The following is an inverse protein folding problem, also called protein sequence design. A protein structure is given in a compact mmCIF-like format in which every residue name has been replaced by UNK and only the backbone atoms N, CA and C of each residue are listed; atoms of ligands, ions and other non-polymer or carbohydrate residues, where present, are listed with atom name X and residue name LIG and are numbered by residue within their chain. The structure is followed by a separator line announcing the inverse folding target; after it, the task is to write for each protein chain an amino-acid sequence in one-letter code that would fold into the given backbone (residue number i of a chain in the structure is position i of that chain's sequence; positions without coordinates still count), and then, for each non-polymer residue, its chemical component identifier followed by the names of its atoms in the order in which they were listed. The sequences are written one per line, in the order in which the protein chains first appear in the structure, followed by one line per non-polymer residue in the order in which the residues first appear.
data_IF_034371597351
#
_entry.id   IF_034371597351
#
_cell.length_a   1.000
_cell.length_b   1.000
_cell.length_c   1.000
_cell.angle_alpha   90.00
_cell.angle_beta   90.00
_cell.angle_gamma   90.00
#
_symmetry.space_group_name_H-M   'P 1'
#
loop_
_entity.id
_entity.type
_entity.pdbx_description
1 polymer ?
#
# COMPACT_ATOMS: atom_id res chain seq x y z
N UNK A 1 -11.90 4.16 -9.06
CA UNK A 1 -10.94 4.01 -8.24
C UNK A 1 -11.55 5.22 -6.76
N UNK A 2 -11.12 4.71 -5.66
CA UNK A 2 -11.92 5.68 -4.53
C UNK A 2 -10.75 6.88 -4.32
N UNK A 3 -11.49 7.79 -3.38
CA UNK A 3 -10.52 8.55 -2.98
C UNK A 3 -9.33 8.46 -2.71
N UNK A 4 -8.34 9.29 -2.40
CA UNK A 4 -7.17 9.10 -2.07
C UNK A 4 -7.02 9.34 -0.39
N UNK A 5 -6.70 8.40 0.84
CA UNK A 5 -6.05 9.21 1.74
C UNK A 5 -5.47 10.10 1.92
N UNK A 6 -6.02 11.33 3.51
CA UNK A 6 -4.98 12.54 3.38
C UNK A 6 -3.99 12.19 4.20
N UNK A 7 -3.02 12.36 4.28
CA UNK A 7 -1.93 12.49 4.93
C UNK A 7 -1.70 13.16 5.99
N UNK A 8 -2.92 13.57 6.53
CA UNK A 8 -2.98 13.70 7.98
C UNK A 8 -3.70 12.37 8.74
N UNK A 9 -3.50 11.32 8.31
CA UNK A 9 -3.61 10.02 8.51
C UNK A 9 -2.46 9.35 9.36
N UNK A 10 -1.52 10.00 8.81
CA UNK A 10 -0.33 9.45 9.34
C UNK A 10 -0.09 10.51 10.57
N UNK A 11 -0.92 11.38 11.46
CA UNK A 11 -0.85 12.17 12.35
C UNK A 11 -1.66 11.83 13.42
N UNK A 12 -2.87 11.56 12.80
CA UNK A 12 -4.08 10.93 13.55
C UNK A 12 -4.03 9.83 13.49
N UNK A 13 -4.11 9.24 12.56
CA UNK A 13 -4.43 7.67 12.98
C UNK A 13 -5.66 7.62 11.82
N UNK A 14 -6.11 6.39 11.32
CA UNK A 14 -7.09 6.19 10.97
C UNK A 14 -8.88 6.49 11.97
N UNK A 15 -9.24 7.27 11.37
CA UNK A 15 -10.87 8.10 12.35
C UNK A 15 -11.76 7.40 11.62
N UNK A 16 -11.76 7.32 9.97
CA UNK A 16 -13.15 6.40 9.57
C UNK A 16 -12.57 4.92 8.51
N UNK A 17 -13.13 4.00 9.01
CA UNK A 17 -12.39 3.16 8.19
C UNK A 17 -13.74 2.80 6.78
N UNK A 18 -13.75 3.71 6.13
CA UNK A 18 -14.84 3.74 5.04
C UNK A 18 -14.05 3.54 3.59
N UNK A 19 -12.78 4.53 3.39
CA UNK A 19 -11.69 4.61 2.83
C UNK A 19 -10.76 3.59 2.47
N UNK A 20 -10.59 3.34 4.12
CA UNK A 20 -9.67 1.65 3.70
C UNK A 20 -10.15 0.43 3.50
N UNK A 21 -11.49 0.45 3.70
CA UNK A 21 -12.52 -0.63 3.12
C UNK A 21 -12.93 -0.26 1.72
N UNK A 22 -13.14 0.97 1.37
CA UNK A 22 -13.36 0.84 -0.33
C UNK A 22 -11.84 0.42 -1.01
N UNK A 23 -10.85 0.90 -0.82
CA UNK A 23 -9.71 0.87 -1.22
C UNK A 23 -9.37 -0.85 -1.12
N UNK A 24 -9.48 -1.28 0.16
CA UNK A 24 -9.18 -3.30 -0.14
C UNK A 24 -10.42 -4.00 -1.10
N UNK A 25 -11.88 -2.92 -1.21
CA UNK A 25 -12.56 -3.97 -2.43
C UNK A 25 -11.97 -3.56 -3.33
N UNK A 26 -11.87 -2.19 -3.30
CA UNK A 26 -11.05 -2.07 -4.81
C UNK A 26 -9.48 -2.84 -5.42
N UNK A 27 -9.10 -3.01 -4.66
CA UNK A 27 -7.99 -3.80 -4.97
C UNK A 27 -7.96 -5.01 -5.16
N UNK A 28 -9.08 -5.69 -4.16
CA UNK A 28 -9.55 -7.24 -4.63
C UNK A 28 -10.32 -7.50 -5.98
N UNK A 29 -10.79 -6.69 -6.89
CA UNK A 29 -12.03 -6.76 -7.80
C UNK A 29 -11.09 -7.02 -8.63
N UNK A 30 -11.49 -7.88 -9.66
CA UNK A 30 -11.07 -8.18 -11.31
C UNK A 30 -12.14 -7.50 -11.84
N UNK A 31 -11.73 -6.27 -12.37
CA UNK A 31 -12.44 -5.76 -13.59
C UNK A 31 -11.66 -5.51 -15.58
N UNK A 32 -11.09 -4.47 -15.52
CA UNK A 32 -10.46 -3.98 -16.76
C UNK A 32 -9.07 -4.17 -15.89
N UNK A 33 -9.03 -4.34 -15.34
CA UNK A 33 -7.52 -4.88 -14.26
C UNK A 33 -7.71 -5.53 -13.57
N UNK A 34 -6.70 -6.76 -13.25
CA UNK A 34 -6.71 -7.78 -11.87
C UNK A 34 -6.46 -7.04 -10.95
N UNK A 35 -6.79 -7.50 -9.62
CA UNK A 35 -6.70 -7.72 -8.17
C UNK A 35 -5.13 -7.12 -8.10
N UNK A 36 -4.94 -7.11 -6.94
CA UNK A 36 -3.57 -6.79 -6.54
C UNK A 36 -2.89 -8.36 -5.95
N UNK A 37 -2.65 -9.39 -5.99
CA UNK A 37 -1.86 -10.64 -5.78
C UNK A 37 -1.78 -10.45 -4.59
N UNK A 38 -2.39 -11.74 -3.70
CA UNK A 38 -1.60 -11.66 -2.13
C UNK A 38 0.04 -11.53 -2.40
N UNK A 39 0.68 -12.35 -3.14
CA UNK A 39 2.08 -12.19 -3.87
C UNK A 39 2.77 -11.21 -3.94
N UNK A 40 1.88 -9.89 -4.47
CA UNK A 40 2.65 -8.63 -4.92
C UNK A 40 2.56 -7.79 -3.02
N UNK A 41 1.02 -7.72 -2.14
CA UNK A 41 0.87 -7.47 -0.96
C UNK A 41 1.71 -8.34 0.13
N UNK A 42 2.71 -9.40 -0.08
CA UNK A 42 3.18 -9.64 0.34
C UNK A 42 5.06 -9.38 0.97
N UNK A 43 5.37 -9.13 -0.72
CA UNK A 43 6.40 -8.43 -0.44
C UNK A 43 6.48 -7.00 0.17
N UNK A 44 5.93 -6.64 -0.34
CA UNK A 44 5.91 -5.49 0.38
C UNK A 44 5.67 -5.00 2.25
N UNK A 45 4.40 -6.06 2.21
CA UNK A 45 4.50 -5.95 3.98
C UNK A 45 5.73 -6.99 4.64
N UNK A 46 6.19 -7.70 3.59
CA UNK A 46 7.63 -7.64 4.38
C UNK A 46 8.83 -7.13 4.48
N UNK A 47 9.00 -6.11 3.83
CA UNK A 47 9.79 -4.96 4.18
C UNK A 47 9.25 -4.07 5.24
N UNK A 48 8.15 -4.14 5.31
CA UNK A 48 7.41 -3.17 6.22
C UNK A 48 7.67 -3.93 8.06
N UNK A 49 7.27 -5.53 8.08
CA UNK A 49 7.70 -5.68 9.00
C UNK A 49 8.52 -6.30 9.56
N UNK A 50 10.30 -6.07 9.08
CA UNK A 50 11.34 -6.04 9.24
C UNK A 50 11.76 -4.35 9.60
N UNK A 51 11.31 -3.40 9.09
CA UNK A 51 11.40 -2.13 9.98
C UNK A 51 10.67 -1.95 11.02
N UNK A 52 9.40 -2.46 10.72
CA UNK A 52 8.32 -2.52 12.36
C UNK A 52 9.21 -3.38 13.57
N UNK A 53 9.82 -4.48 13.71
CA UNK A 53 10.32 -5.15 14.17
C UNK A 53 12.08 -4.84 14.82
N UNK A 54 12.82 -3.37 14.21
CA UNK A 54 13.89 -3.32 14.42
C UNK A 54 14.11 -1.31 14.03
N UNK A 55 12.42 -0.75 14.18
CA UNK A 55 12.35 0.65 13.60
C UNK A 55 13.77 1.36 14.08
N UNK A 56 14.22 1.42 15.16
CA UNK A 56 15.57 2.36 15.62
C UNK A 56 16.59 2.40 14.20
N UNK A 57 16.92 0.94 13.95
CA UNK A 57 17.57 0.58 13.08
C UNK A 57 17.55 0.61 11.85
N UNK A 58 16.16 0.62 11.39
CA UNK A 58 15.78 0.50 9.65
C UNK A 58 14.91 1.56 9.23
N UNK A 59 14.58 2.47 10.72
CA UNK A 59 13.58 3.55 10.19
C UNK A 59 14.21 4.48 8.64
N UNK A 60 15.63 4.66 8.44
CA UNK A 60 15.92 5.01 7.31
C UNK A 60 15.85 4.44 5.90
N UNK A 61 15.47 2.69 6.16
CA UNK A 61 14.57 2.14 4.58
C UNK A 61 13.47 2.31 4.22
N UNK A 62 12.85 3.54 5.23
CA UNK A 62 11.07 3.36 4.89
C UNK A 62 10.76 4.54 3.57
N UNK A 63 12.16 5.12 3.36
CA UNK A 63 11.91 6.08 1.93
C UNK A 63 12.27 4.89 1.09
N UNK A 64 12.77 3.92 1.20
CA UNK A 64 13.28 2.26 0.18
C UNK A 64 11.66 1.97 -0.23
N UNK A 65 10.84 1.98 0.89
CA UNK A 65 9.70 1.51 0.02
C UNK A 65 9.23 1.68 -1.07
N UNK A 66 9.08 3.01 -1.04
CA UNK A 66 8.42 4.00 -2.40
C UNK A 66 9.20 2.77 -3.97
N UNK A 67 10.97 3.00 -3.90
CA UNK A 67 11.34 2.01 -4.97
C UNK A 67 10.92 0.92 -5.08
N UNK A 68 10.77 0.43 -4.15
CA UNK A 68 10.26 -1.53 -4.14
C UNK A 68 8.90 -1.44 -4.90
N UNK A 69 7.97 -0.38 -4.37
CA UNK A 69 6.73 -0.39 -5.19
C UNK A 69 6.51 -0.17 -6.45
N UNK A 70 7.58 1.26 -7.47
CA UNK A 70 7.87 1.22 -8.46
C UNK A 70 8.27 0.22 -9.05
N UNK A 71 9.25 -0.47 -8.68
CA UNK A 71 9.71 -1.82 -9.30
C UNK A 71 8.46 -2.73 -9.59
N UNK A 72 7.51 -2.83 -8.77
CA UNK A 72 6.70 -3.97 -8.78
C UNK A 72 5.53 -3.44 -9.63
N UNK A 73 5.20 -1.75 -9.96
CA UNK A 73 4.80 -1.22 -11.11
C UNK A 73 5.06 -1.49 -12.45
N UNK A 74 6.63 -1.48 -12.44
CA UNK A 74 7.63 -1.29 -13.93
C UNK A 74 7.13 -2.92 -14.51
N UNK A 75 7.36 -4.04 -13.57
CA UNK A 75 7.43 -5.45 -13.62
C UNK A 75 5.89 -6.05 -13.86
N UNK A 76 4.60 -5.63 -13.19
CA UNK A 76 3.37 -5.16 -13.78
C UNK A 76 2.99 -4.86 -15.30
N UNK A 77 3.61 -3.80 -15.83
CA UNK A 77 3.14 -3.18 -17.00
C UNK A 77 3.68 -4.41 -18.00
N UNK A 78 2.17 -3.83 -19.07
CA UNK A 78 1.65 -4.87 -20.05
C UNK A 78 2.57 -3.99 -21.16
N UNK A 79 3.75 -4.23 -22.48
CA UNK A 79 3.91 -3.40 -23.01
C UNK A 79 2.81 -3.64 -24.21
N UNK A 80 2.07 -4.65 -24.14
CA UNK A 80 1.21 -4.94 -25.51
C UNK A 80 -0.33 -3.93 -25.04
N UNK A 81 -1.03 -4.25 -23.83
CA UNK A 81 -2.09 -3.04 -23.20
C UNK A 81 -1.95 -1.90 -23.29
N UNK A 82 -0.26 -1.72 -22.98
CA UNK A 82 0.24 -0.24 -22.99
C UNK A 82 -0.52 0.16 -21.02
N UNK A 83 -0.83 -0.64 -20.34
CA UNK A 83 -1.11 -0.57 -19.03
C UNK A 83 -0.55 -1.80 -18.04
N UNK A 84 -1.03 -1.74 -16.82
CA UNK A 84 -0.53 -2.87 -15.86
C UNK A 84 -1.55 -3.48 -15.65
N UNK A 85 -1.11 -4.83 -15.87
CA UNK A 85 -2.37 -5.88 -16.18
C UNK A 85 -3.16 -5.96 -14.85
N UNK A 86 -2.28 -5.78 -13.07
CA UNK A 86 -2.77 -5.28 -12.31
C UNK A 86 -2.97 -4.43 -11.50
N UNK A 87 -4.24 -3.94 -10.37
CA UNK A 87 -4.11 -2.48 -9.67
C UNK A 87 -2.83 -2.53 -8.93
N UNK A 88 -2.05 -2.59 -8.84
CA UNK A 88 -0.63 -2.29 -8.49
C UNK A 88 -0.03 -0.88 -8.51
N UNK A 89 -0.43 -0.51 -9.65
CA UNK A 89 -0.20 1.24 -9.92
C UNK A 89 -0.91 1.90 -8.94
N UNK A 90 -2.60 1.79 -8.96
CA UNK A 90 -3.33 2.52 -8.23
C UNK A 90 -2.77 2.13 -6.57
N UNK A 91 -2.14 0.84 -6.30
CA UNK A 91 -1.39 0.95 -4.89
C UNK A 91 -0.53 1.48 -4.57
N UNK A 92 0.66 1.56 -5.83
CA UNK A 92 1.47 2.60 -5.52
C UNK A 92 1.13 3.56 -5.37
N UNK A 93 0.44 4.64 -6.49
CA UNK A 93 -0.40 6.00 -6.56
C UNK A 93 -1.18 6.65 -4.68
N UNK A 94 -1.55 5.34 -4.53
CA UNK A 94 -2.25 5.77 -2.95
C UNK A 94 -0.97 5.59 -2.09
N UNK A 95 -0.03 4.59 -1.71
CA UNK A 95 1.18 4.48 -0.51
C UNK A 95 2.10 5.52 -0.88
N UNK A 96 2.64 6.01 -2.14
CA UNK A 96 3.76 6.72 -2.52
C UNK A 96 3.72 8.14 -1.44
N UNK A 97 2.59 8.88 -1.73
CA UNK A 97 2.71 10.03 -0.48
C UNK A 97 2.47 10.08 0.85
N UNK A 98 1.79 8.55 1.51
CA UNK A 98 2.19 8.49 2.35
C UNK A 98 3.64 8.25 3.21
N UNK A 99 4.05 7.15 2.66
CA UNK A 99 5.49 7.12 2.62
C UNK A 99 6.64 7.93 2.74
N UNK A 100 6.58 8.99 1.81
CA UNK A 100 7.22 10.48 1.83
C UNK A 100 6.66 11.16 2.93
N UNK A 101 5.85 11.12 3.33
CA UNK A 101 5.33 11.95 4.74
C UNK A 101 5.66 11.67 6.12
N UNK A 102 6.27 10.21 5.99
CA UNK A 102 6.76 9.68 7.21
C UNK A 102 7.68 10.29 8.11
N UNK A 103 8.77 10.77 7.02
CA UNK A 103 9.93 11.08 7.81
C UNK A 103 10.46 10.20 8.72
N UNK A 104 10.83 8.85 8.72
CA UNK A 104 11.63 8.38 10.12
C UNK A 104 10.66 8.51 11.38
N UNK A 105 9.65 9.15 11.35
CA UNK A 105 8.43 8.93 12.68
C UNK A 105 7.91 7.77 12.71
N UNK A 106 8.56 7.61 13.95
CA UNK A 106 7.37 6.23 14.80
C UNK A 106 6.27 6.12 14.71
N UNK A 107 5.65 7.27 15.28
CA UNK A 107 4.28 7.20 15.23
C UNK A 107 3.54 7.89 13.81
N UNK A 108 4.00 8.15 13.43
CA UNK A 108 3.51 8.68 11.06
C UNK A 108 3.97 6.92 10.62
N UNK A 109 5.13 6.35 11.35
CA UNK A 109 4.78 5.15 10.61
C UNK A 109 4.51 3.53 11.24
N UNK A 110 3.83 3.96 12.56
CA UNK A 110 3.27 3.27 12.94
C UNK A 110 1.23 3.56 12.54
N UNK A 111 1.17 4.33 12.29
CA UNK A 111 -0.33 4.84 11.66
C UNK A 111 -0.13 4.33 10.13
N UNK A 112 0.47 4.57 9.25
CA UNK A 112 0.99 3.71 7.67
C UNK A 112 0.55 2.62 7.82
N UNK A 113 1.68 1.89 8.97
CA UNK A 113 1.30 0.15 8.80
C UNK A 113 -0.15 0.09 9.15
N UNK A 114 -1.27 0.91 10.11
CA UNK A 114 -2.18 0.18 10.00
C UNK A 114 -3.17 0.93 9.15
N UNK A 115 -3.12 1.69 8.38
CA UNK A 115 -3.73 2.13 7.02
C UNK A 115 -3.30 0.84 6.35
N UNK A 116 -2.13 0.28 6.16
CA UNK A 116 -2.01 -0.41 5.26
C UNK A 116 -2.78 -2.03 5.31
N UNK A 117 -2.78 -2.49 7.14
CA UNK A 117 -3.24 -3.68 7.52
C UNK A 117 -4.41 -3.84 7.14
N UNK A 118 -5.35 -2.25 7.25
CA UNK A 118 -6.80 -2.26 7.40
C UNK A 118 -7.37 -2.43 5.85
N UNK A 119 -6.11 -2.22 5.01
CA UNK A 119 -6.88 -2.25 3.40
C UNK A 119 -6.24 -3.65 2.80
N UNK A 120 -5.58 -4.40 3.54
CA UNK A 120 -5.22 -5.83 3.52
C UNK A 120 -6.31 -6.92 4.02
N UNK A 121 -6.83 -6.62 5.50
CA UNK A 121 -8.27 -7.15 5.76
C UNK A 121 -9.14 -6.93 5.42
N UNK A 122 -9.47 -5.77 3.98
CA UNK A 122 -10.55 -5.78 3.62
C UNK A 122 -10.60 -6.09 2.27
N UNK A 123 -9.49 -6.21 1.83
CA UNK A 123 -9.11 -6.87 0.23
C UNK A 123 -8.90 -8.39 0.50
N UNK A 124 -8.66 -9.23 2.00
CA UNK A 124 -8.40 -10.13 1.95
C UNK A 124 -10.22 -10.71 2.22
N UNK A 125 -11.28 -9.77 3.10
CA UNK A 125 -12.54 -10.12 3.78
C UNK A 125 -13.30 -9.86 1.73
N UNK A 126 -12.91 -9.23 0.90
CA UNK A 126 -13.59 -8.88 -0.39
C UNK A 126 -13.12 -9.99 -1.33
N UNK A 127 -12.39 -10.66 -0.74
CA UNK A 127 -12.46 -12.42 -1.78
C UNK A 127 -10.91 -12.55 -2.44
N UNK A 128 -9.92 -11.30 -2.07
CA UNK A 128 -8.74 -11.19 -2.48
C UNK A 128 -7.55 -12.01 -2.24
N UNK A 129 -6.95 -13.12 -3.86
CA UNK A 129 -6.30 -13.96 -3.53
C UNK A 129 -4.53 -13.74 -4.15
#
# INVERSE_FOLDING_TARGET
MPKNISISVLTDGIKDLTLVKEWGTYLATNDIKNQVSTSQIRKIFGSIKQIQAGFEKSKGEIILLEPKLAYAVGRDYDKKSNTNKTKIKEFYELLSPLIREINEDKTRFQNFVNVLESIVAYHKAAGGQ
#
